data_IF_249804217988
#
_entry.id   IF_249804217988
#
_cell.length_a   1.000
_cell.length_b   1.000
_cell.length_c   1.000
_cell.angle_alpha   90.00
_cell.angle_beta   90.00
_cell.angle_gamma   90.00
#
_symmetry.space_group_name_H-M   'P 1'
#
loop_
_entity.id
_entity.type
_entity.pdbx_description
1 polymer ?
#
# COMPACT_ATOMS: atom_id res chain seq x y z
N UNK A 1 2.91 -10.74 5.38
CA UNK A 1 3.70 -9.95 6.66
C UNK A 1 2.91 -8.80 7.10
N UNK A 2 2.57 -8.21 8.18
CA UNK A 2 1.56 -7.01 8.49
C UNK A 2 2.53 -5.83 8.20
N UNK A 3 1.41 -4.72 7.89
CA UNK A 3 1.61 -3.54 7.57
C UNK A 3 1.51 -2.96 8.82
N UNK A 4 3.06 -2.14 9.22
CA UNK A 4 3.37 -1.57 10.36
C UNK A 4 3.33 0.19 9.95
N UNK A 5 2.69 0.93 10.99
CA UNK A 5 2.38 2.55 10.36
C UNK A 5 3.18 3.32 11.27
N UNK A 6 3.84 4.68 10.68
CA UNK A 6 4.71 5.53 11.33
C UNK A 6 4.25 6.00 12.37
N UNK A 7 2.97 6.14 12.52
CA UNK A 7 1.81 7.37 13.08
C UNK A 7 0.70 6.50 13.67
N UNK A 8 0.68 5.29 14.19
CA UNK A 8 -0.44 4.40 14.76
C UNK A 8 -1.38 5.20 15.72
N UNK A 9 -1.18 6.06 16.05
CA UNK A 9 -2.15 6.92 17.33
C UNK A 9 -2.51 8.11 16.82
N UNK A 10 -2.31 8.24 15.66
CA UNK A 10 -3.14 9.45 14.85
C UNK A 10 -3.94 8.96 13.93
N UNK A 11 -3.85 7.46 13.57
CA UNK A 11 -4.90 7.28 12.53
C UNK A 11 -5.75 6.84 13.93
N UNK A 12 -6.13 6.13 14.92
CA UNK A 12 -6.46 5.66 15.82
C UNK A 12 -7.51 6.75 16.56
N UNK A 13 -6.62 8.21 16.75
CA UNK A 13 -7.92 9.11 16.85
C UNK A 13 -8.37 9.79 15.88
N UNK A 14 -7.77 9.63 14.53
CA UNK A 14 -8.71 10.54 13.62
C UNK A 14 -9.77 9.66 13.05
N UNK A 15 -9.54 8.17 12.89
CA UNK A 15 -10.46 6.43 13.22
C UNK A 15 -11.78 6.71 14.35
N UNK A 16 -11.09 7.02 15.28
CA UNK A 16 -12.76 6.97 16.81
C UNK A 16 -12.96 8.76 16.94
N UNK A 17 -12.28 9.97 16.09
CA UNK A 17 -13.19 11.00 16.35
C UNK A 17 -15.08 11.24 16.39
N UNK A 18 -15.79 10.28 15.47
CA UNK A 18 -17.16 10.15 15.96
C UNK A 18 -17.77 10.20 17.25
N UNK A 19 -16.47 9.18 18.09
CA UNK A 19 -17.22 8.80 19.14
C UNK A 19 -16.39 9.50 20.30
N UNK A 20 -17.49 10.36 20.84
CA UNK A 20 -17.03 11.06 21.89
C UNK A 20 -16.69 10.92 23.39
N UNK A 21 -16.54 9.17 23.47
CA UNK A 21 -15.53 8.65 24.75
C UNK A 21 -14.41 8.07 24.83
N UNK A 22 -14.08 8.61 23.01
CA UNK A 22 -12.35 8.46 22.54
C UNK A 22 -11.93 9.93 22.57
N UNK A 23 -11.30 10.56 23.38
CA UNK A 23 -10.51 11.29 24.00
C UNK A 23 -9.06 10.99 23.42
N UNK A 24 -8.20 11.75 22.73
CA UNK A 24 -7.00 11.72 22.89
C UNK A 24 -5.80 11.07 23.91
N UNK A 25 -6.15 11.82 25.06
CA UNK A 25 -6.03 10.69 26.52
C UNK A 25 -6.58 9.50 26.55
N UNK A 26 -7.56 9.15 26.24
CA UNK A 26 -8.26 7.96 26.69
C UNK A 26 -7.79 6.83 25.48
N UNK A 27 -7.24 7.08 24.11
CA UNK A 27 -6.80 6.36 23.09
C UNK A 27 -5.19 6.02 24.04
N UNK A 28 -4.28 7.11 24.45
CA UNK A 28 -3.15 6.83 24.39
C UNK A 28 -2.66 6.08 25.75
N UNK A 29 -3.99 6.36 26.95
CA UNK A 29 -4.02 5.69 28.42
C UNK A 29 -4.28 3.65 27.49
N UNK A 30 -5.44 3.77 27.19
CA UNK A 30 -5.45 2.26 26.24
C UNK A 30 -4.13 1.50 25.72
N UNK A 31 -3.84 2.23 24.83
CA UNK A 31 -2.89 2.01 24.00
C UNK A 31 -1.02 1.53 24.49
N UNK A 32 -0.92 2.37 25.60
CA UNK A 32 0.24 2.06 26.97
C UNK A 32 -0.08 0.77 27.24
N UNK A 33 -1.42 0.32 27.61
CA UNK A 33 -1.83 -1.43 28.55
C UNK A 33 -0.89 -2.15 27.68
N UNK A 34 -0.39 -3.37 28.60
CA UNK A 34 -0.08 -4.84 27.96
C UNK A 34 -1.40 -5.42 27.36
N UNK A 35 -2.35 -5.14 27.74
CA UNK A 35 -3.72 -6.11 27.60
C UNK A 35 -4.16 -5.19 26.53
N UNK A 36 -4.72 -6.23 25.26
CA UNK A 36 -5.57 -5.67 24.27
C UNK A 36 -6.80 -5.37 24.24
N UNK A 37 -7.10 -3.67 23.83
CA UNK A 37 -8.70 -3.61 23.76
C UNK A 37 -9.53 -3.42 22.61
N UNK A 38 -10.20 -4.05 21.84
CA UNK A 38 -10.74 -4.08 21.00
C UNK A 38 -12.12 -3.21 20.48
N UNK A 39 -11.55 -1.98 19.91
CA UNK A 39 -12.90 -1.22 19.75
C UNK A 39 -13.24 -1.12 18.30
N UNK A 40 -14.67 -1.42 18.18
CA UNK A 40 -15.45 -1.18 16.89
C UNK A 40 -15.61 0.34 16.19
N UNK A 41 -15.52 0.31 15.15
CA UNK A 41 -15.29 1.27 14.33
C UNK A 41 -17.12 2.05 13.81
N UNK A 42 -17.96 2.80 14.15
CA UNK A 42 -19.05 3.03 13.96
C UNK A 42 -19.26 2.87 12.33
N UNK A 43 -18.22 3.12 11.69
CA UNK A 43 -18.41 3.10 9.83
C UNK A 43 -17.79 2.23 9.53
N UNK A 44 -17.19 1.37 8.70
CA UNK A 44 -16.75 0.19 8.26
C UNK A 44 -15.57 1.50 7.31
N UNK A 45 -14.67 1.02 7.54
CA UNK A 45 -13.46 1.95 6.66
C UNK A 45 -12.98 0.83 5.41
N UNK A 46 -13.08 1.18 3.75
CA UNK A 46 -12.37 0.34 2.99
C UNK A 46 -10.52 0.40 3.17
N UNK A 47 -10.07 -0.51 3.30
CA UNK A 47 -8.92 -0.83 2.68
C UNK A 47 -8.36 -1.22 2.06
N UNK A 48 -7.67 -0.81 1.56
CA UNK A 48 -7.15 -1.33 -0.16
C UNK A 48 -5.24 -1.26 -0.28
N UNK A 49 -4.90 -2.24 0.00
CA UNK A 49 -3.47 -2.16 -0.69
C UNK A 49 -2.84 -2.93 -2.34
N UNK A 50 -2.78 -1.29 -2.74
CA UNK A 50 -2.14 -1.68 -4.00
C UNK A 50 -0.40 -1.64 -3.89
N UNK A 51 0.05 -1.92 -5.41
CA UNK A 51 1.48 -2.15 -5.41
C UNK A 51 1.40 -1.36 -6.71
N UNK A 52 2.49 -0.06 -6.70
CA UNK A 52 2.76 1.08 -7.56
C UNK A 52 4.39 0.99 -8.13
N UNK A 53 4.76 0.66 -9.09
CA UNK A 53 6.39 1.33 -9.34
C UNK A 53 5.93 2.96 -9.39
N UNK A 54 5.67 2.90 -10.07
CA UNK A 54 5.39 4.14 -10.93
C UNK A 54 3.91 5.31 -10.31
N UNK A 55 3.53 6.02 -10.00
CA UNK A 55 2.66 6.98 -10.07
C UNK A 55 2.58 8.35 -10.22
N UNK A 56 1.61 9.42 -10.31
CA UNK A 56 1.90 10.09 -9.99
C UNK A 56 1.38 11.62 -8.86
N UNK A 57 2.43 12.17 -8.42
CA UNK A 57 1.61 12.64 -6.84
C UNK A 57 0.71 14.00 -6.95
N UNK A 58 -0.03 14.30 -6.05
CA UNK A 58 -0.86 16.02 -5.71
C UNK A 58 -0.28 16.94 -6.88
N UNK A 59 1.07 17.27 -6.99
CA UNK A 59 1.44 18.18 -7.52
C UNK A 59 2.03 17.65 -8.92
N UNK A 60 1.58 16.79 -9.52
CA UNK A 60 1.82 16.15 -10.43
C UNK A 60 2.91 16.14 -11.16
N UNK A 61 4.11 15.68 -9.87
CA UNK A 61 5.18 14.93 -10.34
C UNK A 61 5.46 13.61 -10.47
N UNK A 62 6.11 13.11 -11.26
CA UNK A 62 6.18 11.93 -11.39
C UNK A 62 7.03 10.73 -10.65
N UNK A 63 6.86 9.72 -10.23
CA UNK A 63 7.28 8.90 -9.13
C UNK A 63 7.67 7.84 -9.68
N UNK A 64 8.72 7.10 -8.91
CA UNK A 64 9.57 6.25 -9.53
C UNK A 64 9.78 5.03 -7.63
N UNK A 65 9.50 3.76 -7.80
CA UNK A 65 9.88 3.03 -6.29
C UNK A 65 10.70 1.54 -7.30
N UNK A 66 11.22 0.85 -6.35
CA UNK A 66 12.17 -0.09 -6.76
C UNK A 66 10.89 -1.68 -6.76
N UNK A 67 11.07 -2.70 -7.96
CA UNK A 67 9.74 -3.86 -7.81
C UNK A 67 10.41 -4.56 -7.20
N UNK A 68 10.35 -4.49 -5.87
CA UNK A 68 10.96 -5.39 -5.03
C UNK A 68 10.63 -6.80 -5.25
N UNK A 69 9.70 -6.92 -5.41
CA UNK A 69 8.70 -8.15 -5.84
C UNK A 69 8.89 -8.93 -7.28
N UNK A 70 9.44 -7.78 -8.16
CA UNK A 70 9.91 -8.07 -9.64
C UNK A 70 8.17 -8.66 -10.42
N UNK A 71 7.04 -7.21 -10.31
CA UNK A 71 5.87 -8.06 -11.11
C UNK A 71 5.92 -7.36 -12.13
N UNK A 72 7.01 -6.00 -12.57
CA UNK A 72 6.97 -5.38 -13.50
C UNK A 72 7.50 -6.17 -14.35
N UNK A 73 8.55 -6.48 -14.21
CA UNK A 73 9.53 -7.63 -15.19
C UNK A 73 9.02 -8.86 -15.74
N UNK A 74 7.54 -9.46 -14.82
CA UNK A 74 7.03 -10.39 -15.35
C UNK A 74 5.83 -9.89 -15.96
N UNK A 75 5.39 -9.03 -15.85
CA UNK A 75 4.37 -8.49 -16.53
C UNK A 75 4.64 -7.68 -17.84
N UNK A 76 5.99 -7.60 -18.04
CA UNK A 76 6.09 -6.98 -19.01
C UNK A 76 6.69 -7.83 -19.88
N UNK A 77 7.03 -9.39 -19.60
CA UNK A 77 7.01 -10.42 -20.25
C UNK A 77 5.68 -11.26 -21.00
N UNK A 78 4.84 -11.16 -20.25
CA UNK A 78 3.49 -11.40 -20.75
C UNK A 78 2.73 -10.21 -21.57
N UNK A 79 3.39 -9.14 -21.31
CA UNK A 79 2.57 -8.01 -22.33
C UNK A 79 2.85 -7.46 -23.29
N UNK A 80 4.62 -7.83 -23.17
CA UNK A 80 5.69 -7.71 -24.52
C UNK A 80 6.48 -8.44 -24.57
N UNK A 81 6.08 -9.74 -24.73
CA UNK A 81 6.81 -10.76 -25.38
C UNK A 81 6.20 -10.29 -26.90
N UNK A 82 7.92 -10.31 -27.60
CA UNK A 82 7.63 -10.54 -28.99
C UNK A 82 6.95 -11.55 -29.12
N UNK A 83 6.09 -12.48 -30.58
CA UNK A 83 6.02 -13.48 -30.96
C UNK A 83 7.25 -14.37 -31.02
N UNK A 84 6.95 -15.12 -31.03
CA UNK A 84 8.39 -16.37 -31.39
C UNK A 84 8.88 -15.63 -32.96
N UNK A 85 7.96 -15.53 -33.85
CA UNK A 85 8.45 -15.56 -35.23
C UNK A 85 9.71 -13.88 -35.12
N UNK A 86 9.21 -13.25 -34.64
CA UNK A 86 9.98 -11.90 -34.53
C UNK A 86 11.31 -12.37 -34.10
N UNK A 87 11.60 -12.85 -32.86
CA UNK A 87 13.00 -13.45 -32.20
C UNK A 87 13.58 -14.52 -33.29
N UNK A 88 13.28 -14.91 -33.66
CA UNK A 88 14.21 -15.93 -34.82
C UNK A 88 14.59 -15.14 -36.34
N UNK A 89 13.60 -14.13 -36.63
CA UNK A 89 13.77 -12.96 -37.62
C UNK A 89 14.91 -11.92 -37.49
N UNK A 90 15.25 -11.66 -36.24
CA UNK A 90 16.23 -10.96 -35.73
C UNK A 90 17.73 -11.73 -35.52
N UNK A 91 17.39 -12.94 -35.20
CA UNK A 91 18.67 -13.76 -35.01
C UNK A 91 18.99 -14.42 -36.44
N UNK A 92 18.33 -14.20 -37.56
CA UNK A 92 18.67 -14.85 -38.54
C UNK A 92 19.32 -13.83 -39.77
N UNK A 93 19.52 -12.26 -38.90
CA UNK A 93 19.96 -10.84 -39.49
C UNK A 93 21.14 -10.33 -38.69
N UNK A 94 21.78 -11.43 -37.82
CA UNK A 94 23.07 -11.61 -37.18
C UNK A 94 24.22 -12.72 -37.90
#
# INVERSE_FOLDING_TARGET
GCIRLGQPMDLAEYLLKPDTNWTADSIRTVMARKKEKYVDLPEPRPVIIGYFTAWVDTQGRLNFRDDVYEHDARLAQELFALPEEEEEAVASVK
#
